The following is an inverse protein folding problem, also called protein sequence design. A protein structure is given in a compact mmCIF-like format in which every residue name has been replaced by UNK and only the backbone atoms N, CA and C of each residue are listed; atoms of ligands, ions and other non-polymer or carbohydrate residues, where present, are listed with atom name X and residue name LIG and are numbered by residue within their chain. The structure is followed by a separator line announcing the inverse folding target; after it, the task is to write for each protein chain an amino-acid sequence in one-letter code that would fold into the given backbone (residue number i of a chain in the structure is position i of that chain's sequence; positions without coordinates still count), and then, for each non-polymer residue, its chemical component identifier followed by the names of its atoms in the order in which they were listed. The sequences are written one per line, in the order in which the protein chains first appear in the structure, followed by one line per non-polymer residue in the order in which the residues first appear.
data_IF_489824951985
#
_entry.id   IF_489824951985
#
_cell.length_a   1.000
_cell.length_b   1.000
_cell.length_c   1.000
_cell.angle_alpha   90.00
_cell.angle_beta   90.00
_cell.angle_gamma   90.00
#
_symmetry.space_group_name_H-M   'P 1'
#
loop_
_entity.id
_entity.type
_entity.pdbx_description
1 polymer ?
#
# COMPACT_ATOMS: atom_id res chain seq x y z
N UNK A 1 2.95 24.99 11.45
CA UNK A 1 4.28 25.29 10.59
C UNK A 1 3.73 25.96 9.34
N UNK A 2 4.19 26.94 8.76
CA UNK A 2 4.14 27.96 7.42
C UNK A 2 4.65 27.14 6.16
N UNK A 3 3.83 26.56 4.99
CA UNK A 3 3.63 26.34 3.87
C UNK A 3 3.21 26.70 2.84
N UNK A 4 4.34 26.79 1.52
CA UNK A 4 3.50 27.68 0.58
C UNK A 4 2.56 27.20 0.02
N UNK A 5 1.08 27.78 -0.78
CA UNK A 5 0.36 27.47 -0.91
C UNK A 5 0.28 28.05 -2.57
N UNK A 6 0.32 27.20 -3.62
CA UNK A 6 0.21 27.39 -5.27
C UNK A 6 -1.02 27.63 -5.78
N UNK A 7 -1.26 27.97 -7.02
CA UNK A 7 -2.16 28.02 -8.34
C UNK A 7 -2.19 26.86 -8.73
N UNK A 8 -2.63 26.39 -9.95
CA UNK A 8 -2.79 25.77 -10.67
C UNK A 8 -1.40 25.87 -11.81
N UNK A 9 -0.61 27.46 -12.02
CA UNK A 9 0.13 28.07 -13.14
C UNK A 9 1.30 27.91 -12.12
N UNK A 10 1.65 26.96 -11.06
CA UNK A 10 2.50 27.24 -10.14
C UNK A 10 3.07 28.37 -9.35
N UNK A 11 2.26 29.75 -9.61
CA UNK A 11 2.67 30.67 -8.54
C UNK A 11 2.17 30.44 -7.63
N UNK A 12 2.91 31.33 -6.46
CA UNK A 12 2.62 30.95 -4.91
C UNK A 12 1.62 32.10 -4.42
N UNK A 13 0.35 31.99 -4.21
CA UNK A 13 -0.90 32.61 -3.66
C UNK A 13 -0.36 33.16 -2.18
N UNK A 14 -0.02 32.58 -1.77
CA UNK A 14 0.08 32.42 -0.05
C UNK A 14 0.90 31.12 0.24
N UNK A 15 0.01 31.46 1.89
CA UNK A 15 0.93 30.43 2.90
C UNK A 15 -0.14 30.19 3.80
N UNK A 16 -0.28 28.23 3.97
CA UNK A 16 -1.20 27.63 4.86
C UNK A 16 -0.72 26.87 5.90
N UNK A 17 -1.09 27.24 7.01
CA UNK A 17 -0.68 26.73 8.31
C UNK A 17 -0.59 25.16 8.77
N UNK A 18 0.14 24.30 8.43
CA UNK A 18 0.55 22.88 8.72
C UNK A 18 -0.01 22.84 10.54
N UNK A 19 -0.70 21.80 10.80
CA UNK A 19 -0.66 21.31 12.06
C UNK A 19 0.31 20.89 12.22
N UNK A 20 0.81 21.34 13.50
CA UNK A 20 2.72 20.65 13.93
C UNK A 20 2.47 19.05 14.44
N UNK A 21 1.58 18.96 15.25
CA UNK A 21 1.27 17.12 15.23
C UNK A 21 1.01 16.59 14.34
N UNK A 22 0.73 16.78 13.35
CA UNK A 22 0.61 16.23 11.44
C UNK A 22 1.82 16.30 11.12
N UNK A 23 2.65 17.79 11.06
CA UNK A 23 3.78 17.76 10.23
C UNK A 23 4.93 18.51 10.59
N UNK A 24 5.07 18.36 11.71
CA UNK A 24 6.37 18.36 12.90
C UNK A 24 6.78 16.97 13.78
N UNK A 25 6.29 15.92 13.73
CA UNK A 25 6.28 14.96 14.45
C UNK A 25 8.49 14.53 14.27
N UNK A 26 8.18 14.12 15.42
CA UNK A 26 10.12 13.49 15.31
C UNK A 26 10.58 12.02 14.82
N UNK A 27 11.26 11.95 13.87
CA UNK A 27 11.85 10.84 12.73
C UNK A 27 11.55 9.61 13.57
N UNK A 28 11.13 8.22 13.25
CA UNK A 28 11.02 6.93 13.94
C UNK A 28 11.14 6.32 12.84
N UNK A 29 12.32 5.97 12.20
CA UNK A 29 12.93 4.59 10.98
C UNK A 29 12.06 3.59 11.29
N UNK A 30 12.58 3.16 12.37
CA UNK A 30 11.81 1.59 12.95
C UNK A 30 10.20 1.32 12.75
N UNK A 31 9.65 2.18 13.23
CA UNK A 31 8.53 2.18 13.37
C UNK A 31 7.66 2.53 11.70
N UNK A 32 8.41 3.43 11.17
CA UNK A 32 8.54 3.17 9.86
C UNK A 32 8.42 1.75 9.06
N UNK A 33 10.06 1.55 9.09
CA UNK A 33 10.29 0.29 8.18
C UNK A 33 8.91 -0.84 8.62
N UNK A 34 8.83 -1.09 9.98
CA UNK A 34 7.66 -1.88 10.76
C UNK A 34 6.22 -1.79 9.60
N UNK A 35 5.74 -0.79 9.72
CA UNK A 35 4.82 -0.41 8.82
C UNK A 35 4.69 -0.57 7.14
N UNK A 36 5.81 -0.15 6.58
CA UNK A 36 5.84 -0.46 5.69
C UNK A 36 5.96 -2.00 4.58
N UNK A 37 6.71 -2.98 5.60
CA UNK A 37 6.84 -4.39 5.56
C UNK A 37 5.32 -5.06 5.67
N UNK A 38 5.00 -4.76 6.64
CA UNK A 38 3.65 -5.40 7.11
C UNK A 38 2.43 -5.15 6.23
N UNK A 39 2.56 -3.73 5.45
CA UNK A 39 1.53 -3.01 4.29
C UNK A 39 2.16 -3.92 3.15
N UNK A 40 3.56 -3.36 2.37
CA UNK A 40 3.84 -5.07 1.60
C UNK A 40 3.24 -6.15 1.93
N UNK A 41 3.78 -6.80 2.81
CA UNK A 41 3.42 -8.54 3.16
C UNK A 41 1.45 -8.40 2.97
N UNK A 42 0.63 -7.74 3.35
CA UNK A 42 -0.66 -7.80 3.22
C UNK A 42 -1.42 -7.70 1.78
N UNK A 43 -0.47 -6.78 1.08
CA UNK A 43 -0.90 -6.40 -0.80
C UNK A 43 -0.08 -7.68 -1.02
N UNK A 44 0.40 -8.68 -0.66
CA UNK A 44 1.52 -9.77 -1.67
C UNK A 44 -0.06 -10.89 -1.65
N UNK A 45 -0.14 -11.38 -3.20
CA UNK A 45 -1.00 -12.41 -3.45
C UNK A 45 -0.60 -13.64 -3.19
N UNK A 46 -1.02 -14.67 -2.90
CA UNK A 46 -0.61 -16.18 -2.37
C UNK A 46 -0.99 -16.85 -3.96
N UNK A 47 -0.04 -16.80 -4.63
CA UNK A 47 0.01 -17.48 -6.09
C UNK A 47 0.42 -18.89 -6.31
N UNK A 48 1.80 -18.71 -5.49
CA UNK A 48 2.40 -20.49 -5.76
C UNK A 48 1.50 -21.28 -5.02
N UNK A 49 1.70 -22.30 -5.90
CA UNK A 49 1.10 -24.28 -4.95
C UNK A 49 1.69 -25.14 -5.27
N UNK A 50 2.57 -26.02 -4.51
CA UNK A 50 2.95 -27.37 -5.24
C UNK A 50 2.41 -28.15 -4.70
N UNK A 51 2.32 -29.56 -5.59
CA UNK A 51 1.33 -30.99 -5.16
C UNK A 51 2.11 -31.57 -4.04
N UNK A 52 1.51 -31.25 -2.76
CA UNK A 52 2.20 -32.31 -1.58
C UNK A 52 1.70 -33.96 -1.99
N UNK A 53 1.78 -34.68 -1.48
CA UNK A 53 1.75 -36.57 -1.15
C UNK A 53 0.36 -36.46 -1.27
N UNK A 54 -0.20 -35.72 -1.02
CA UNK A 54 -2.05 -36.34 -0.78
C UNK A 54 -2.83 -35.85 -2.09
N UNK A 55 -2.10 -34.94 -3.16
CA UNK A 55 -2.50 -34.16 -4.05
C UNK A 55 -1.90 -34.67 -5.16
N UNK A 56 -0.61 -35.23 -5.27
CA UNK A 56 -0.22 -36.46 -6.28
C UNK A 56 -0.96 -37.30 -7.06
N UNK A 57 -1.55 -37.29 -8.13
CA UNK A 57 -1.91 -38.33 -8.77
C UNK A 57 -1.38 -39.93 -8.67
N UNK A 58 -2.26 -40.81 -8.37
CA UNK A 58 -1.45 -42.62 -8.47
C UNK A 58 -1.15 -42.81 -6.85
N UNK A 59 -0.56 -43.82 -6.53
CA UNK A 59 -0.01 -44.63 -4.82
C UNK A 59 -1.79 -45.20 -5.18
N UNK A 60 -1.72 -45.78 -3.54
CA UNK A 60 -3.08 -46.56 -3.05
C UNK A 60 -3.04 -47.92 -3.06
N UNK A 61 -1.51 -48.68 -3.84
CA UNK A 61 -1.54 -49.68 -3.54
C UNK A 61 -0.17 -49.82 -3.57
N UNK A 62 -0.01 -50.67 -2.34
CA UNK A 62 1.71 -50.89 -2.06
C UNK A 62 2.60 -51.23 -2.72
N UNK A 63 3.97 -50.54 -3.61
CA UNK A 63 4.56 -50.95 -4.44
C UNK A 63 5.55 -52.51 -4.52
N UNK A 64 5.49 -52.76 -3.19
CA UNK A 64 5.82 -54.41 -2.81
C UNK A 64 5.44 -54.67 -1.45
N UNK A 65 5.49 -55.89 -1.35
CA UNK A 65 4.98 -56.65 -0.24
C UNK A 65 6.62 -56.03 1.03
N UNK A 66 5.86 -56.29 2.59
CA UNK A 66 6.79 -55.43 3.20
C UNK A 66 7.99 -56.58 4.09
N UNK A 67 8.47 -57.73 3.38
CA UNK A 67 9.15 -58.25 4.21
C UNK A 67 9.43 -59.39 2.68
N UNK A 68 10.47 -59.95 2.97
CA UNK A 68 11.11 -60.74 1.64
C UNK A 68 11.44 -60.46 0.64
N UNK A 69 11.78 -59.05 -0.40
CA UNK A 69 12.30 -58.45 -1.17
C UNK A 69 13.79 -57.66 -1.56
N UNK A 70 13.98 -58.17 -0.29
CA UNK A 70 15.55 -57.33 -0.03
C UNK A 70 15.93 -55.59 -0.62
N UNK A 71 14.54 -55.41 -0.77
CA UNK A 71 14.67 -53.72 -1.19
C UNK A 71 13.86 -52.90 -0.01
N UNK A 72 14.50 -51.88 -0.04
CA UNK A 72 13.78 -50.95 0.85
C UNK A 72 12.54 -50.74 0.82
N UNK A 73 11.88 -50.62 1.97
CA UNK A 73 10.00 -50.35 2.60
C UNK A 73 9.77 -49.16 2.26
N UNK A 74 8.61 -49.77 1.27
CA UNK A 74 8.13 -48.09 1.16
C UNK A 74 6.17 -48.24 0.82
N UNK A 75 5.94 -47.46 1.17
CA UNK A 75 4.38 -47.70 1.37
C UNK A 75 3.66 -47.22 0.23
N UNK A 76 4.44 -45.65 -0.47
CA UNK A 76 3.59 -45.44 -1.75
C UNK A 76 4.37 -44.82 -2.44
N UNK A 77 4.57 -44.75 -4.26
CA UNK A 77 5.08 -44.21 -4.83
C UNK A 77 4.81 -42.75 -4.67
N UNK A 78 3.79 -42.18 -4.36
CA UNK A 78 3.74 -40.43 -4.01
C UNK A 78 4.71 -40.08 -3.18
N UNK A 79 5.49 -40.93 -2.55
CA UNK A 79 6.37 -40.29 -1.45
C UNK A 79 7.45 -39.42 -2.12
N UNK A 80 8.19 -38.28 -1.71
CA UNK A 80 8.71 -37.14 -1.82
C UNK A 80 10.14 -37.59 -2.21
N UNK A 81 10.63 -38.99 -1.79
CA UNK A 81 11.80 -39.38 -1.83
C UNK A 81 11.49 -40.18 -3.40
N UNK A 82 10.24 -40.06 -3.90
CA UNK A 82 10.23 -40.60 -5.79
C UNK A 82 9.96 -40.14 -6.46
N UNK A 83 10.92 -40.60 -7.55
CA UNK A 83 11.08 -39.67 -8.74
C UNK A 83 8.92 -39.70 -9.14
N UNK A 84 8.91 -38.08 -9.66
CA UNK A 84 7.24 -37.68 -9.22
C UNK A 84 6.33 -37.88 -7.95
N UNK A 85 7.54 -37.94 -6.83
CA UNK A 85 6.67 -37.81 -5.88
C UNK A 85 5.70 -36.48 -5.06
N UNK A 86 5.43 -36.24 -4.22
CA UNK A 86 4.80 -34.90 -3.73
C UNK A 86 5.99 -34.10 -2.77
N UNK A 87 6.20 -32.95 -2.99
CA UNK A 87 6.90 -32.00 -2.53
C UNK A 87 6.49 -31.93 -1.05
N UNK A 88 7.28 -32.21 0.11
CA UNK A 88 7.23 -32.18 1.12
C UNK A 88 6.88 -30.47 2.28
N UNK A 89 7.82 -29.69 1.66
CA UNK A 89 7.92 -28.16 2.09
C UNK A 89 7.83 -27.16 0.91
N UNK A 90 7.19 -27.67 -0.05
CA UNK A 90 7.05 -26.71 -0.83
C UNK A 90 5.92 -25.82 -0.82
N UNK A 91 5.47 -24.55 -1.39
CA UNK A 91 4.96 -23.21 -1.27
C UNK A 91 3.49 -23.76 -1.43
N UNK A 92 2.58 -23.39 -0.67
CA UNK A 92 1.06 -23.56 -0.35
C UNK A 92 -0.05 -22.87 -0.95
N UNK A 93 -0.95 -22.54 -1.39
CA UNK A 93 -2.22 -21.64 -1.92
C UNK A 93 -2.76 -20.70 -0.46
N UNK A 94 -1.97 -21.87 0.81
CA UNK A 94 -2.98 -21.43 2.04
C UNK A 94 -2.37 -20.99 2.87
N UNK A 95 -1.09 -20.47 2.20
CA UNK A 95 0.36 -19.75 3.54
C UNK A 95 -0.47 -18.10 3.27
N UNK A 96 -0.40 -17.73 4.49
CA UNK A 96 -0.83 -16.19 5.12
C UNK A 96 0.21 -16.00 5.51
N UNK A 97 0.04 -14.22 4.39
CA UNK A 97 1.09 -13.18 4.51
C UNK A 97 0.70 -12.44 5.64
N UNK A 98 -0.69 -11.69 5.45
CA UNK A 98 -1.54 -11.08 6.39
C UNK A 98 -0.39 -10.70 7.58
N UNK A 99 -0.32 -9.36 8.11
CA UNK A 99 0.52 -9.24 9.31
C UNK A 99 -0.65 -7.76 10.19
N UNK A 100 -1.34 -8.16 10.89
CA UNK A 100 -1.75 -6.98 11.88
C UNK A 100 -0.86 -6.01 12.37
N UNK A 101 -1.25 -4.77 12.04
CA UNK A 101 -0.64 -3.54 12.84
C UNK A 101 -1.88 -2.62 13.63
N UNK A 102 -1.39 -2.42 14.56
CA UNK A 102 -2.31 -1.29 16.00
C UNK A 102 -2.45 -0.33 14.98
N UNK A 103 -3.67 0.34 15.05
CA UNK A 103 -4.36 1.77 14.32
C UNK A 103 -3.74 2.89 14.80
N UNK A 104 -3.53 2.99 16.05
CA UNK A 104 -2.53 3.97 16.76
C UNK A 104 -1.11 3.92 16.12
N UNK A 105 -0.56 3.01 15.77
CA UNK A 105 1.06 2.44 15.38
C UNK A 105 0.32 2.71 13.79
N UNK A 106 -0.26 2.62 12.85
CA UNK A 106 -0.67 3.22 11.49
C UNK A 106 -0.64 4.61 11.58
N UNK A 107 -1.45 4.88 12.29
CA UNK A 107 -1.40 6.33 12.12
C UNK A 107 -0.10 7.17 13.01
N UNK A 108 0.21 6.78 13.66
CA UNK A 108 1.35 7.65 13.76
C UNK A 108 2.49 7.87 13.34
N UNK A 109 2.42 6.39 11.93
CA UNK A 109 3.58 6.02 11.01
C UNK A 109 3.25 7.03 9.48
N UNK A 110 1.76 6.84 9.31
CA UNK A 110 1.28 8.43 8.69
C UNK A 110 1.98 9.67 9.06
N UNK A 111 1.83 10.34 10.46
CA UNK A 111 2.38 11.28 10.33
C UNK A 111 3.61 11.82 10.62
N UNK A 112 4.21 11.01 10.93
CA UNK A 112 6.07 10.65 10.61
C UNK A 112 6.19 10.59 9.02
N UNK A 113 6.08 10.05 8.04
CA UNK A 113 5.75 10.16 6.72
C UNK A 113 6.20 11.35 6.43
N UNK A 114 4.36 11.87 6.51
CA UNK A 114 4.27 13.37 6.29
C UNK A 114 4.68 14.58 6.52
N UNK A 115 5.23 14.04 8.28
CA UNK A 115 6.61 14.99 8.53
C UNK A 115 8.08 15.36 8.16
N UNK A 116 7.88 13.81 7.23
CA UNK A 116 9.77 13.68 6.53
C UNK A 116 9.76 14.31 5.44
N UNK A 117 7.95 14.05 4.30
CA UNK A 117 8.05 14.59 3.43
C UNK A 117 7.78 16.60 3.38
N UNK A 118 6.85 17.02 4.60
CA UNK A 118 7.06 18.48 4.56
C UNK A 118 8.81 18.90 4.87
N UNK A 119 9.45 18.19 5.76
CA UNK A 119 10.71 18.69 6.20
C UNK A 119 11.62 18.72 4.32
N UNK A 120 11.32 17.97 3.62
CA UNK A 120 12.09 17.81 2.70
C UNK A 120 11.20 18.33 1.55
N UNK A 121 10.34 19.22 1.79
CA UNK A 121 9.54 20.28 0.99
C UNK A 121 9.12 19.75 -0.65
N UNK A 122 8.67 18.13 -0.67
CA UNK A 122 8.37 17.05 -1.30
C UNK A 122 6.83 17.21 -1.71
N UNK A 123 6.33 18.40 -0.36
CA UNK A 123 4.99 17.94 -0.70
C UNK A 123 4.61 19.34 -1.12
N UNK A 124 3.30 19.55 -1.83
CA UNK A 124 3.30 20.84 -2.90
C UNK A 124 1.18 20.85 -2.68
N UNK A 125 1.05 21.93 -2.30
CA UNK A 125 -0.36 22.15 -1.46
C UNK A 125 -0.91 22.93 -2.65
N UNK A 126 -1.68 22.98 -3.34
CA UNK A 126 -2.69 23.82 -4.24
C UNK A 126 -4.45 24.24 -3.62
N UNK A 127 -4.49 25.29 -4.19
CA UNK A 127 -5.69 25.94 -3.62
C UNK A 127 -6.73 25.51 -3.63
N UNK A 128 -6.75 24.92 -5.01
CA UNK A 128 -7.76 24.18 -5.51
C UNK A 128 -7.39 23.33 -6.64
N UNK A 129 -7.41 21.95 -7.20
CA UNK A 129 -6.93 20.48 -8.13
C UNK A 129 -8.67 20.70 -8.53
N UNK A 130 -9.05 21.53 -9.77
CA UNK A 130 -10.11 21.18 -10.62
C UNK A 130 -9.95 21.01 -11.60
N UNK A 131 -10.28 19.80 -12.24
CA UNK A 131 -10.33 19.48 -13.74
C UNK A 131 -11.63 19.49 -14.21
N UNK A 132 -12.17 20.28 -15.59
CA UNK A 132 -13.24 20.62 -15.96
C UNK A 132 -13.45 19.11 -17.23
N UNK A 133 -12.88 18.51 -17.69
CA UNK A 133 -12.20 17.47 -18.88
C UNK A 133 -11.53 16.79 -18.32
N UNK A 134 -12.01 15.32 -18.22
CA UNK A 134 -10.87 14.04 -18.16
C UNK A 134 -9.52 14.02 -19.16
N UNK A 135 -9.53 15.09 -19.79
CA UNK A 135 -8.19 14.67 -21.25
C UNK A 135 -6.91 14.45 -20.18
N UNK A 136 -5.93 13.37 -20.59
CA UNK A 136 -4.89 12.96 -20.24
C UNK A 136 -3.82 14.13 -20.49
N UNK A 137 -3.91 14.49 -21.83
CA UNK A 137 -3.14 15.86 -21.78
C UNK A 137 -3.09 16.72 -21.30
N UNK A 138 -4.45 17.32 -20.85
CA UNK A 138 -4.34 18.88 -19.86
C UNK A 138 -3.79 18.57 -18.74
N UNK A 139 -4.20 17.20 -18.17
CA UNK A 139 -3.70 16.73 -17.13
C UNK A 139 -1.91 16.49 -17.14
N UNK A 140 -1.42 16.21 -17.78
CA UNK A 140 0.08 15.74 -18.22
C UNK A 140 0.88 17.25 -18.60
N UNK A 141 0.10 18.43 -18.52
CA UNK A 141 0.45 19.57 -19.23
C UNK A 141 0.49 20.81 -17.88
N UNK A 142 -0.42 19.99 -17.19
CA UNK A 142 -0.56 20.90 -15.82
C UNK A 142 0.24 20.42 -14.86
N UNK A 143 0.73 18.83 -14.72
CA UNK A 143 1.95 18.28 -14.16
C UNK A 143 3.29 19.24 -14.19
N UNK A 144 3.49 18.80 -15.88
CA UNK A 144 4.31 19.56 -16.48
C UNK A 144 4.88 21.23 -15.83
N UNK A 145 3.81 22.29 -15.72
CA UNK A 145 4.01 23.23 -15.40
C UNK A 145 4.46 23.10 -13.45
N UNK A 146 3.38 22.57 -12.90
CA UNK A 146 3.63 22.06 -11.32
C UNK A 146 4.96 22.00 -10.97
N UNK A 147 5.53 21.01 -11.94
CA UNK A 147 7.14 20.51 -11.75
C UNK A 147 7.88 21.33 -12.79
N UNK A 148 8.15 22.22 -13.27
CA UNK A 148 8.95 22.51 -14.31
C UNK A 148 10.39 22.49 -13.77
N UNK A 149 11.40 21.86 -14.45
CA UNK A 149 12.80 21.38 -14.82
C UNK A 149 13.38 20.44 -14.05
N UNK A 150 12.26 19.55 -13.77
CA UNK A 150 12.43 18.30 -13.52
C UNK A 150 12.07 16.56 -14.36
N UNK A 151 11.42 17.04 -15.19
CA UNK A 151 10.68 16.18 -16.54
C UNK A 151 11.45 14.81 -16.94
N UNK A 152 12.69 15.37 -17.23
CA UNK A 152 13.27 14.74 -17.49
C UNK A 152 13.35 13.53 -16.83
N UNK A 153 13.13 13.61 -15.33
CA UNK A 153 13.76 12.74 -14.39
C UNK A 153 12.27 12.53 -13.86
N UNK A 154 11.36 12.83 -13.92
CA UNK A 154 9.58 12.69 -14.24
C UNK A 154 10.00 11.09 -15.33
N UNK A 155 10.21 11.32 -16.17
CA UNK A 155 9.60 10.70 -16.58
C UNK A 155 10.44 8.73 -17.28
N UNK A 156 11.74 9.19 -16.20
CA UNK A 156 12.76 8.12 -15.88
C UNK A 156 12.15 7.26 -15.07
N UNK A 157 11.23 8.31 -13.79
CA UNK A 157 11.04 7.47 -12.49
C UNK A 157 9.26 7.07 -12.70
N UNK A 158 9.32 6.08 -12.16
CA UNK A 158 7.81 5.19 -12.48
C UNK A 158 7.11 5.67 -11.46
N UNK A 159 7.46 6.31 -9.92
CA UNK A 159 7.06 6.55 -8.93
C UNK A 159 7.31 8.31 -8.66
N UNK A 160 6.63 9.20 -9.18
CA UNK A 160 7.27 10.12 -9.28
C UNK A 160 6.27 10.98 -8.08
N UNK A 161 5.02 10.89 -8.33
CA UNK A 161 3.48 12.08 -7.97
C UNK A 161 3.04 11.11 -7.50
N UNK A 162 2.42 11.54 -6.14
CA UNK A 162 1.24 10.72 -5.56
C UNK A 162 0.00 12.02 -5.17
N UNK A 163 -0.98 12.14 -6.05
CA UNK A 163 -2.45 13.00 -5.63
C UNK A 163 -3.11 12.84 -4.96
N UNK A 164 -3.61 13.32 -3.69
CA UNK A 164 -4.31 13.28 -2.92
C UNK A 164 -6.07 13.48 -3.28
N UNK A 165 -6.55 13.24 -3.72
CA UNK A 165 -8.41 13.53 -3.62
C UNK A 165 -9.01 14.00 -2.39
N UNK A 166 -9.64 15.03 -2.57
CA UNK A 166 -10.55 15.55 -1.33
C UNK A 166 -11.98 14.80 -1.35
N UNK A 167 -12.28 14.59 -2.81
CA UNK A 167 -13.62 13.63 -3.08
C UNK A 167 -14.31 15.11 -4.05
N UNK A 168 -15.60 14.50 -4.35
CA UNK A 168 -16.57 15.14 -5.06
C UNK A 168 -16.33 14.73 -6.58
N UNK A 169 -16.99 15.45 -7.63
CA UNK A 169 -17.19 15.44 -8.90
C UNK A 169 -15.98 15.71 -9.78
N UNK A 170 -14.65 16.44 -9.67
CA UNK A 170 -13.28 17.01 -9.91
C UNK A 170 -12.56 16.02 -9.90
N UNK A 171 -12.85 15.62 -8.33
CA UNK A 171 -11.81 14.34 -8.09
C UNK A 171 -11.72 12.97 -9.00
N UNK A 172 -13.18 12.72 -9.71
CA UNK A 172 -13.19 11.62 -10.27
C UNK A 172 -12.74 11.82 -11.67
N UNK A 173 -12.98 13.15 -12.08
CA UNK A 173 -12.38 13.23 -13.75
C UNK A 173 -10.69 13.67 -13.36
N UNK A 174 -10.04 14.10 -12.40
CA UNK A 174 -8.14 14.16 -11.92
C UNK A 174 -8.54 12.55 -12.15
N UNK A 175 -9.10 11.59 -11.23
CA UNK A 175 -8.65 9.96 -11.53
C UNK A 175 -8.51 9.75 -12.58
N UNK A 176 -9.44 9.60 -13.38
CA UNK A 176 -9.42 9.29 -15.00
C UNK A 176 -8.54 9.64 -15.47
N UNK A 177 -8.33 11.07 -15.97
CA UNK A 177 -7.14 11.80 -16.35
C UNK A 177 -5.98 10.87 -16.52
N UNK A 178 -5.47 11.24 -14.67
CA UNK A 178 -4.37 10.93 -14.55
C UNK A 178 -3.93 9.44 -14.25
N UNK A 179 -5.37 7.93 -14.69
CA UNK A 179 -5.07 6.77 -14.70
C UNK A 179 -3.95 6.24 -15.85
N UNK A 180 -3.68 6.87 -16.68
CA UNK A 180 -3.23 6.39 -18.07
C UNK A 180 -1.49 7.34 -17.49
N UNK A 181 -1.12 7.67 -16.67
CA UNK A 181 0.31 8.55 -16.40
C UNK A 181 1.22 7.35 -16.01
N UNK A 182 2.24 6.84 -16.17
CA UNK A 182 2.81 6.09 -15.35
C UNK A 182 3.35 6.33 -14.44
N UNK A 183 4.03 7.69 -14.30
CA UNK A 183 4.33 8.01 -12.85
C UNK A 183 3.83 8.93 -11.70
N UNK A 184 2.21 8.61 -12.30
CA UNK A 184 1.90 9.54 -11.29
C UNK A 184 0.71 8.46 -10.45
N UNK A 185 0.48 8.64 -9.38
CA UNK A 185 -0.69 7.74 -8.65
C UNK A 185 -2.30 8.83 -7.74
N UNK A 186 -2.84 8.44 -7.93
CA UNK A 186 -4.32 8.90 -7.10
C UNK A 186 -4.71 8.47 -6.54
N UNK A 187 -4.88 8.63 -5.46
CA UNK A 187 -5.48 7.83 -3.86
C UNK A 187 -6.94 9.10 -3.44
N UNK A 188 -7.67 8.88 -2.96
CA UNK A 188 -8.31 9.64 -1.93
C UNK A 188 -7.30 9.40 -0.22
N UNK A 189 -7.53 11.26 -0.57
CA UNK A 189 -7.26 10.81 1.20
C UNK A 189 -7.69 10.51 2.12
N UNK A 190 -8.82 10.10 2.34
CA UNK A 190 -9.16 8.95 3.21
C UNK A 190 -8.66 8.12 3.61
N UNK A 191 -8.20 7.48 2.17
CA UNK A 191 -7.18 5.69 2.35
C UNK A 191 -5.41 6.02 2.21
N UNK A 192 -5.35 7.57 2.84
CA UNK A 192 -3.71 7.46 2.62
C UNK A 192 -3.10 6.14 3.17
N UNK A 193 -2.13 5.79 2.85
CA UNK A 193 -1.07 4.78 3.87
C UNK A 193 0.15 5.48 3.49
N UNK A 194 1.17 5.17 4.48
CA UNK A 194 2.69 5.21 4.76
C UNK A 194 3.31 4.40 3.22
N UNK A 195 3.06 3.46 2.79
CA UNK A 195 3.18 2.74 1.86
C UNK A 195 3.61 3.80 0.59
N UNK A 196 2.56 4.31 0.40
CA UNK A 196 2.01 5.29 -0.64
C UNK A 196 3.00 6.55 -0.76
N UNK A 197 2.75 7.30 0.50
CA UNK A 197 3.32 8.65 1.16
C UNK A 197 4.87 7.89 0.79
N UNK A 198 5.28 6.94 0.94
CA UNK A 198 6.89 6.67 0.84
C UNK A 198 7.54 6.45 -0.07
N UNK A 199 6.81 5.73 -0.71
CA UNK A 199 6.91 5.38 -2.31
C UNK A 199 7.35 6.46 -3.68
N UNK A 200 6.58 7.35 -3.61
CA UNK A 200 6.63 8.66 -4.34
C UNK A 200 7.21 9.52 -3.79
N UNK A 201 8.36 10.67 -4.84
CA UNK A 201 8.71 11.10 -4.19
C UNK A 201 8.32 12.59 -3.59
N UNK A 202 7.17 12.92 -4.54
CA UNK A 202 6.31 14.53 -4.22
C UNK A 202 4.89 13.66 -4.27
N UNK A 203 4.37 14.92 -3.09
CA UNK A 203 2.76 14.51 -2.49
C UNK A 203 1.95 15.54 -3.74
N UNK A 204 1.10 15.82 -3.86
CA UNK A 204 0.13 17.02 -4.48
C UNK A 204 -0.97 16.72 -3.85
N UNK A 205 -1.37 17.45 -3.06
CA UNK A 205 -2.89 17.83 -2.28
C UNK A 205 -3.33 19.19 -2.57
N UNK A 206 -4.85 18.99 -2.44
CA UNK A 206 -5.86 20.57 -2.50
C UNK A 206 -5.58 21.05 -1.38
N UNK A 207 -5.87 21.67 -0.60
CA UNK A 207 -6.49 22.78 0.77
C UNK A 207 -7.68 22.13 1.21
N UNK A 208 -8.83 21.50 0.70
CA UNK A 208 -9.54 20.72 1.27
C UNK A 208 -9.10 19.52 2.01
N UNK A 209 -7.97 18.62 1.57
CA UNK A 209 -7.75 17.20 1.98
C UNK A 209 -7.12 17.42 2.72
N UNK A 210 -6.03 18.74 3.30
CA UNK A 210 -5.91 19.18 4.58
C UNK A 210 -6.58 18.62 5.83
N UNK A 211 -8.04 19.57 5.46
CA UNK A 211 -8.79 18.99 6.75
C UNK A 211 -8.88 17.70 6.90
N UNK A 212 -9.38 17.09 5.63
CA UNK A 212 -9.59 15.70 5.69
C UNK A 212 -8.43 14.34 6.16
N UNK A 213 -7.28 14.98 6.19
CA UNK A 213 -6.36 14.51 6.65
C UNK A 213 -6.31 14.53 8.37
N UNK A 214 -6.41 16.03 8.75
CA UNK A 214 -6.23 16.36 10.20
C UNK A 214 -7.21 15.36 10.75
N UNK A 215 -8.73 15.55 10.16
CA UNK A 215 -9.81 14.93 11.04
C UNK A 215 -10.22 13.23 10.58
N UNK A 216 -8.98 12.92 9.85
CA UNK A 216 -8.77 10.88 9.89
C UNK A 216 -8.02 10.87 11.28
N UNK A 217 -6.83 11.35 10.91
CA UNK A 217 -5.73 11.70 12.35
C UNK A 217 -6.03 11.59 13.76
N UNK A 218 -6.85 12.86 13.34
CA UNK A 218 -7.65 13.09 14.62
C UNK A 218 -8.61 12.17 15.33
N UNK A 219 -9.47 11.45 14.98
CA UNK A 219 -10.35 10.37 14.85
C UNK A 219 -9.93 9.26 15.85
N UNK A 220 -9.72 9.18 16.75
CA UNK A 220 -9.44 7.84 17.62
C UNK A 220 -10.68 6.89 17.52
N UNK A 221 -10.25 6.06 16.80
CA UNK A 221 -11.89 5.43 16.49
C UNK A 221 -12.42 4.86 17.99
N UNK A 222 -13.63 5.63 17.77
CA UNK A 222 -14.95 4.89 18.87
C UNK A 222 -14.72 3.41 19.17
N UNK A 223 -14.83 3.50 20.65
CA UNK A 223 -14.46 2.26 21.49
C UNK A 223 -15.05 0.75 20.62
N UNK A 224 -14.19 -0.08 21.01
CA UNK A 224 -14.00 -1.36 20.23
C UNK A 224 -15.47 -1.95 19.97
N UNK A 225 -15.34 -2.64 18.97
CA UNK A 225 -16.57 -3.33 18.49
C UNK A 225 -16.94 -4.54 19.62
N UNK A 226 -18.14 -5.13 20.51
CA UNK A 226 -17.63 -5.95 21.59
C UNK A 226 -17.16 -7.20 20.38
N UNK A 227 -16.31 -7.70 21.95
CA UNK A 227 -15.21 -8.94 21.47
C UNK A 227 -16.92 -9.89 21.94
N UNK A 228 -17.40 -10.55 20.09
CA UNK A 228 -18.12 -11.67 20.52
C UNK A 228 -17.57 -12.57 21.44
N UNK A 229 -17.88 -12.42 22.31
CA UNK A 229 -17.60 -14.19 23.13
C UNK A 229 -18.01 -14.92 22.58
N UNK A 230 -16.79 -16.08 22.31
CA UNK A 230 -17.46 -17.38 21.70
C UNK A 230 -17.63 -18.26 23.01
N UNK A 231 -19.61 -18.10 22.66
CA UNK A 231 -19.84 -19.07 23.74
C UNK A 231 -19.38 -20.12 23.54
N UNK A 232 -18.18 -21.16 24.28
CA UNK A 232 -18.30 -22.60 24.10
C UNK A 232 -19.07 -23.19 25.44
N UNK A 233 -20.26 -23.57 24.86
CA UNK A 233 -21.37 -24.07 25.44
C UNK A 233 -20.77 -25.44 25.49
N UNK A 234 -20.02 -26.49 26.51
CA UNK A 234 -20.00 -27.54 26.96
C UNK A 234 -21.15 -28.32 27.00
N UNK A 235 -21.28 -29.49 26.36
CA UNK A 235 -22.68 -30.22 26.47
C UNK A 235 -22.13 -31.93 25.39
#
# INVERSE_FOLDING_TARGET
MNYPLYNLKNEKIGNVRLPDDIFKVEKNPDLLHQVIVSQTSNARRVIAHTKGRGEVRGGGIKPWRQKGTGRARHGSIRSPIWIGGGITFGPTKERNFSRKIPQKMNKQAVRIALSIKAGEKTLKILDMLKLENYKTQKMSGLLFDLFKGNIEKIRKNSNFILILLSGGNFSKNIARASGNIPYVKTIRTANLNVLDIMSYKHILLDKESLDIIKNNLEKVPAQGLPVRQAGWSAS
#
